data_IF_854726196365
#
_entry.id   IF_854726196365
#
_cell.length_a   1.000
_cell.length_b   1.000
_cell.length_c   1.000
_cell.angle_alpha   90.00
_cell.angle_beta   90.00
_cell.angle_gamma   90.00
#
_symmetry.space_group_name_H-M   'P 1'
#
loop_
_entity.id
_entity.type
_entity.pdbx_description
1 polymer ?
#
# COMPACT_ATOMS: atom_id res chain seq x y z
N UNK A 1 -6.83 19.54 24.68
CA UNK A 1 -7.16 20.15 23.81
C UNK A 1 -7.08 18.89 22.98
N UNK A 2 -8.69 18.95 22.30
CA UNK A 2 -8.40 17.87 21.31
C UNK A 2 -7.76 17.99 19.99
N UNK A 3 -6.76 17.18 19.30
CA UNK A 3 -5.68 16.93 18.48
C UNK A 3 -5.55 17.88 17.39
N UNK A 4 -4.93 17.70 16.85
CA UNK A 4 -5.05 18.24 14.97
C UNK A 4 -5.59 17.22 14.30
N UNK A 5 -5.77 15.99 14.70
CA UNK A 5 -6.04 15.16 13.81
C UNK A 5 -7.98 14.77 14.37
N UNK A 6 -8.44 15.41 15.20
CA UNK A 6 -9.88 15.29 15.70
C UNK A 6 -10.82 16.22 15.06
N UNK A 7 -10.00 17.23 14.28
CA UNK A 7 -10.45 18.06 13.56
C UNK A 7 -11.17 18.06 12.09
N UNK A 8 -12.19 17.38 11.14
CA UNK A 8 -12.37 17.37 9.96
C UNK A 8 -12.27 18.70 9.08
N UNK A 9 -11.42 18.73 8.43
CA UNK A 9 -10.87 19.54 7.69
C UNK A 9 -11.53 19.82 6.24
N UNK A 10 -12.08 18.72 5.51
CA UNK A 10 -12.92 18.83 4.18
C UNK A 10 -13.78 17.53 4.85
N UNK A 11 -14.98 18.06 4.20
CA UNK A 11 -16.19 16.98 4.02
C UNK A 11 -16.89 16.72 2.59
N UNK A 12 -17.23 15.73 2.12
CA UNK A 12 -17.43 15.86 1.19
C UNK A 12 -18.47 14.68 0.63
N UNK A 13 -19.71 14.78 0.41
CA UNK A 13 -20.99 13.65 0.21
C UNK A 13 -20.10 13.00 -0.91
N UNK A 14 -20.47 11.63 -0.79
CA UNK A 14 -19.74 10.48 -2.07
C UNK A 14 -20.88 10.72 -3.21
N UNK A 15 -22.54 10.97 -2.95
CA UNK A 15 -23.51 11.04 -4.03
C UNK A 15 -23.49 12.43 -4.40
N UNK A 16 -23.57 12.46 -5.97
CA UNK A 16 -24.15 14.06 -6.16
C UNK A 16 -24.77 14.37 -7.13
N UNK A 17 -26.23 13.24 -6.91
CA UNK A 17 -27.56 13.41 -7.80
C UNK A 17 -29.06 13.46 -7.34
N UNK A 18 -29.40 14.46 -7.69
CA UNK A 18 -30.69 14.78 -7.45
C UNK A 18 -31.74 13.97 -6.64
N UNK A 19 -31.79 12.82 -6.80
CA UNK A 19 -32.39 11.35 -6.92
C UNK A 19 -31.88 10.31 -5.43
N UNK A 20 -30.98 10.92 -4.66
CA UNK A 20 -30.69 9.69 -3.55
C UNK A 20 -31.39 10.45 -2.45
N UNK A 21 -32.19 9.30 -1.68
CA UNK A 21 -32.89 9.37 -0.56
C UNK A 21 -31.95 10.59 0.55
N UNK A 22 -32.50 11.47 1.11
CA UNK A 22 -31.78 12.46 1.89
C UNK A 22 -30.81 11.62 2.65
N UNK A 23 -31.21 10.52 3.08
CA UNK A 23 -30.34 9.78 4.05
C UNK A 23 -29.66 8.48 3.62
N UNK A 24 -29.38 8.75 2.52
CA UNK A 24 -28.68 7.37 1.97
C UNK A 24 -27.30 8.18 1.31
N UNK A 25 -26.43 9.03 1.39
CA UNK A 25 -25.52 9.62 0.98
C UNK A 25 -24.32 9.50 2.52
N UNK A 26 -23.24 8.85 1.96
CA UNK A 26 -22.09 8.43 2.73
C UNK A 26 -21.45 9.92 2.41
N UNK A 27 -20.26 10.02 3.66
CA UNK A 27 -19.88 11.44 3.90
C UNK A 27 -17.99 10.96 4.02
N UNK A 28 -17.78 11.64 3.33
CA UNK A 28 -16.30 11.35 2.94
C UNK A 28 -15.98 12.88 3.94
N UNK A 29 -14.79 11.96 4.97
CA UNK A 29 -13.90 13.19 5.81
C UNK A 29 -12.47 13.03 5.86
N UNK A 30 -11.46 14.30 5.81
CA UNK A 30 -10.57 14.34 5.89
C UNK A 30 -10.25 15.19 7.38
N UNK A 31 -8.84 14.82 8.20
CA UNK A 31 -8.72 15.51 8.90
C UNK A 31 -7.15 16.80 8.44
N UNK A 32 -6.65 15.85 7.59
CA UNK A 32 -5.63 16.61 7.35
C UNK A 32 -3.94 15.45 6.55
N UNK A 33 -4.60 14.24 8.25
CA UNK A 33 -3.50 13.02 8.15
C UNK A 33 -4.62 11.84 7.74
N UNK A 34 -5.52 11.76 8.02
CA UNK A 34 -6.40 10.68 8.16
C UNK A 34 -7.52 10.99 7.08
N UNK A 35 -7.77 10.12 6.44
CA UNK A 35 -9.13 9.85 5.83
C UNK A 35 -9.94 8.55 5.90
N UNK A 36 -10.92 9.03 6.19
CA UNK A 36 -12.45 8.23 6.83
C UNK A 36 -13.69 8.50 5.84
N UNK A 37 -14.32 7.61 6.17
CA UNK A 37 -16.31 7.24 5.60
C UNK A 37 -17.13 7.20 6.44
N UNK A 38 -18.23 8.11 6.62
CA UNK A 38 -19.40 7.58 7.63
C UNK A 38 -20.36 7.28 6.52
N UNK A 39 -20.90 6.24 6.83
CA UNK A 39 -22.28 5.70 5.87
C UNK A 39 -23.52 5.46 6.89
N UNK A 40 -24.52 6.78 6.11
CA UNK A 40 -25.20 6.35 6.81
C UNK A 40 -26.47 5.21 6.89
N UNK A 41 -26.55 4.52 6.98
CA UNK A 41 -27.15 2.86 7.10
C UNK A 41 -27.37 2.58 8.79
N UNK A 42 -28.72 1.49 8.32
CA UNK A 42 -29.11 0.77 9.25
C UNK A 42 -28.35 -0.52 9.74
N UNK A 43 -27.62 -1.03 8.89
CA UNK A 43 -26.84 -1.59 9.24
C UNK A 43 -25.18 -1.50 8.66
N UNK A 44 -24.34 -2.20 9.55
CA UNK A 44 -23.17 -1.20 9.52
C UNK A 44 -22.79 -1.80 7.77
N UNK A 45 -21.77 -0.97 7.02
CA UNK A 45 -21.83 -1.13 5.95
C UNK A 45 -20.30 -1.92 5.55
N UNK A 46 -19.32 -1.49 6.85
CA UNK A 46 -17.93 -2.51 6.76
C UNK A 46 -17.88 -2.86 8.15
N UNK A 47 -17.12 -3.91 8.37
CA UNK A 47 -16.34 -4.48 9.41
C UNK A 47 -15.19 -4.58 9.66
N UNK A 48 -14.40 -4.80 10.78
CA UNK A 48 -13.13 -4.42 11.07
C UNK A 48 -12.28 -5.36 9.98
N UNK A 49 -12.91 -6.53 9.85
CA UNK A 49 -12.39 -8.03 9.12
C UNK A 49 -12.17 -7.14 7.64
N UNK A 50 -13.18 -6.19 6.85
CA UNK A 50 -13.01 -6.23 5.69
C UNK A 50 -11.25 -5.34 5.71
N UNK A 51 -10.98 -4.29 6.38
CA UNK A 51 -10.01 -3.57 6.00
C UNK A 51 -8.68 -4.76 6.33
N UNK A 52 -8.62 -5.65 7.59
CA UNK A 52 -7.85 -6.21 7.92
C UNK A 52 -7.34 -7.18 6.64
N UNK A 53 -8.56 -7.83 5.61
CA UNK A 53 -8.17 -8.63 4.87
C UNK A 53 -6.96 -8.13 3.66
N UNK A 54 -7.78 -6.59 3.24
CA UNK A 54 -7.25 -5.86 2.33
C UNK A 54 -5.71 -5.19 2.91
N UNK A 55 -5.28 -5.01 3.81
CA UNK A 55 -4.05 -4.33 4.39
C UNK A 55 -3.45 -5.98 4.51
N UNK A 56 -3.51 -7.01 4.83
CA UNK A 56 -2.78 -8.04 4.27
C UNK A 56 -2.31 -8.47 3.06
N UNK A 57 -3.55 -8.43 2.31
CA UNK A 57 -3.37 -8.09 0.67
C UNK A 57 -2.02 -7.04 -0.07
N UNK A 58 -2.23 -6.14 0.70
CA UNK A 58 -1.46 -5.25 0.17
C UNK A 58 0.04 -5.25 0.68
N UNK A 59 0.41 -6.34 1.89
CA UNK A 59 1.78 -6.44 2.54
C UNK A 59 2.49 -7.32 1.69
N UNK A 60 1.65 -8.30 1.67
CA UNK A 60 1.79 -9.40 0.89
C UNK A 60 2.12 -8.73 -0.26
N UNK A 61 1.73 -8.14 -0.93
CA UNK A 61 2.32 -7.69 -2.52
C UNK A 61 3.05 -7.14 -2.37
N UNK A 62 3.82 -5.86 -0.93
CA UNK A 62 5.22 -5.20 -0.94
C UNK A 62 6.08 -6.46 -0.65
N UNK A 63 5.64 -7.49 -0.29
CA UNK A 63 6.89 -8.52 -0.04
C UNK A 63 7.14 -9.38 -1.01
N UNK A 64 5.98 -9.64 -1.75
CA UNK A 64 6.24 -10.29 -3.05
C UNK A 64 7.32 -9.46 -4.17
N UNK A 65 7.05 -7.95 -4.24
CA UNK A 65 7.83 -7.01 -5.13
C UNK A 65 9.17 -7.17 -4.52
N UNK A 66 9.52 -7.11 -3.25
CA UNK A 66 11.31 -7.00 -2.21
C UNK A 66 11.51 -8.55 -2.97
N UNK A 67 10.94 -9.77 -2.56
CA UNK A 67 11.35 -10.76 -2.99
C UNK A 67 12.19 -10.70 -4.19
N UNK A 68 11.08 -10.17 -5.74
CA UNK A 68 11.65 -9.81 -6.56
C UNK A 68 13.07 -9.06 -6.83
N UNK A 69 12.97 -7.85 -6.32
CA UNK A 69 13.97 -6.87 -6.42
C UNK A 69 15.42 -7.46 -6.25
N UNK A 70 15.49 -8.86 -4.66
CA UNK A 70 15.98 -9.32 -3.58
C UNK A 70 16.88 -10.25 -4.61
N UNK A 71 16.06 -10.92 -5.84
CA UNK A 71 16.32 -12.80 -6.69
C UNK A 71 17.49 -11.24 -7.92
N UNK A 72 16.84 -10.68 -8.19
CA UNK A 72 17.72 -10.06 -9.42
C UNK A 72 18.97 -9.58 -8.91
N UNK A 73 19.17 -8.64 -7.82
CA UNK A 73 20.35 -8.38 -6.87
C UNK A 73 21.33 -9.41 -6.87
N UNK A 74 20.94 -10.25 -6.56
CA UNK A 74 21.51 -11.67 -5.93
C UNK A 74 21.91 -12.55 -7.01
N UNK A 75 21.06 -12.59 -8.39
CA UNK A 75 21.71 -13.10 -9.51
C UNK A 75 22.62 -11.73 -10.43
N UNK A 76 22.39 -10.61 -10.24
CA UNK A 76 23.47 -9.74 -10.80
C UNK A 76 24.73 -9.93 -9.67
N UNK A 77 24.98 -9.91 -8.64
CA UNK A 77 26.27 -10.03 -7.59
C UNK A 77 26.80 -11.60 -7.89
N UNK A 78 26.09 -12.31 -8.21
CA UNK A 78 26.70 -13.61 -9.10
C UNK A 78 27.19 -13.84 -10.25
N UNK A 79 27.04 -12.92 -11.25
CA UNK A 79 27.29 -13.04 -12.23
C UNK A 79 28.50 -12.20 -12.06
N UNK A 80 28.50 -11.02 -11.85
CA UNK A 80 29.80 -10.19 -11.32
C UNK A 80 30.92 -10.83 -10.78
N UNK A 81 30.29 -12.43 -9.39
CA UNK A 81 31.78 -13.13 -8.93
C UNK A 81 32.01 -14.16 -10.00
N UNK A 82 31.25 -14.26 -10.81
CA UNK A 82 31.50 -15.54 -12.34
C UNK A 82 32.50 -14.43 -12.46
N UNK A 83 31.83 -13.56 -13.34
CA UNK A 83 32.97 -13.23 -14.44
C UNK A 83 34.37 -12.48 -13.98
N UNK A 84 34.36 -12.00 -12.57
CA UNK A 84 35.29 -11.66 -11.87
C UNK A 84 36.80 -13.18 -11.93
N UNK A 85 35.96 -14.46 -11.50
CA UNK A 85 37.25 -15.34 -11.66
C UNK A 85 37.53 -15.87 -12.87
N UNK A 86 36.55 -15.71 -13.73
CA UNK A 86 36.76 -15.99 -15.53
C UNK A 86 38.22 -14.78 -15.59
N UNK A 87 38.04 -14.04 -15.21
CA UNK A 87 38.87 -12.55 -15.42
C UNK A 87 40.25 -13.16 -14.94
N UNK A 88 40.37 -13.45 -13.97
CA UNK A 88 41.69 -13.22 -13.28
C UNK A 88 41.99 -15.30 -13.63
N UNK A 89 41.28 -16.04 -14.24
CA UNK A 89 41.57 -17.22 -14.57
C UNK A 89 42.10 -16.80 -16.00
N UNK A 90 41.72 -15.74 -16.67
CA UNK A 90 42.30 -15.84 -18.58
C UNK A 90 43.53 -14.71 -18.06
N UNK A 91 43.57 -13.73 -17.26
CA UNK A 91 45.09 -13.41 -17.03
C UNK A 91 46.21 -13.88 -16.51
N UNK A 92 45.94 -15.30 -16.42
CA UNK A 92 47.58 -16.60 -16.37
C UNK A 92 48.15 -16.30 -14.95
N UNK A 93 47.44 -16.11 -13.93
CA UNK A 93 48.01 -16.67 -13.17
C UNK A 93 48.17 -18.13 -12.49
N UNK A 94 49.09 -18.85 -13.43
CA UNK A 94 49.30 -20.35 -13.19
C UNK A 94 49.84 -20.49 -11.47
N UNK A 95 49.03 -21.09 -10.89
CA UNK A 95 50.20 -21.69 -9.80
C UNK A 95 50.65 -23.19 -10.52
#
# INVERSE_FOLDING_TARGET
>A
MPGSDDIARKLLATQGGSESSVNGNDLLFWTGENLGLVAFTSSPAFTAEDFEEEARSAAELEKEKEEKIYSEKMRRALERQADDVRFVRNLGLRV
#
